data_IF_811010752656
#
_entry.id   IF_811010752656
#
_cell.length_a   1.000
_cell.length_b   1.000
_cell.length_c   1.000
_cell.angle_alpha   90.00
_cell.angle_beta   90.00
_cell.angle_gamma   90.00
#
_symmetry.space_group_name_H-M   'P 1'
#
loop_
_entity.id
_entity.type
_entity.pdbx_description
1 polymer ?
#
# COMPACT_ATOMS: atom_id res chain seq x y z
N UNK A 1 4.56 -6.98 0.81
CA UNK A 1 3.13 -6.57 1.22
C UNK A 1 2.33 -5.26 1.05
N UNK A 2 0.70 -5.54 1.27
CA UNK A 2 0.24 -4.29 1.18
C UNK A 2 -0.79 -4.22 2.30
N UNK A 3 -0.92 -3.79 2.92
CA UNK A 3 -1.83 -4.09 4.36
C UNK A 3 -2.83 -3.14 4.16
N UNK A 4 -4.83 -3.34 3.66
CA UNK A 4 -5.82 -2.55 3.23
C UNK A 4 -5.51 -1.72 4.25
N UNK A 5 -6.32 -0.60 4.32
CA UNK A 5 -7.21 0.60 4.28
C UNK A 5 -8.06 0.43 5.70
N UNK A 6 -8.28 0.62 6.63
CA UNK A 6 -9.67 0.14 7.07
C UNK A 6 -10.79 1.35 6.95
N UNK A 7 -10.04 2.58 6.65
CA UNK A 7 -11.09 3.02 5.95
C UNK A 7 -11.63 3.60 4.02
N UNK A 8 -11.27 2.28 3.55
CA UNK A 8 -11.73 1.47 2.51
C UNK A 8 -12.96 1.30 1.98
N UNK A 9 -13.58 2.27 1.20
CA UNK A 9 -15.25 1.86 1.07
C UNK A 9 -15.61 1.15 -0.09
N UNK A 10 -16.41 0.28 -0.14
CA UNK A 10 -16.77 -0.79 -1.14
C UNK A 10 -17.97 0.01 -0.98
N UNK A 11 -18.27 -0.09 -2.63
CA UNK A 11 -20.00 0.07 -2.96
C UNK A 11 -20.96 -0.58 -2.49
N UNK A 12 -22.12 0.06 -2.04
CA UNK A 12 -23.15 -0.54 -1.31
C UNK A 12 -23.70 -1.79 -2.08
N UNK A 13 -23.34 -2.15 -3.09
CA UNK A 13 -24.30 -3.44 -3.79
C UNK A 13 -23.78 -4.85 -3.33
N UNK A 14 -23.02 -5.08 -2.03
CA UNK A 14 -22.49 -5.48 -1.62
C UNK A 14 -23.50 -6.14 -0.02
N UNK A 15 -24.96 -7.08 -1.01
CA UNK A 15 -25.41 -8.09 -0.36
C UNK A 15 -24.69 -9.32 -0.52
N UNK A 16 -24.37 -9.80 0.75
CA UNK A 16 -23.65 -11.21 0.90
C UNK A 16 -25.22 -12.35 1.34
N UNK A 17 -25.63 -13.42 0.18
CA UNK A 17 -26.89 -13.99 0.86
C UNK A 17 -25.98 -15.43 2.07
N UNK A 18 -26.20 -14.86 3.13
CA UNK A 18 -26.30 -15.85 4.11
C UNK A 18 -26.50 -17.05 3.73
N UNK A 19 -25.80 -18.58 3.61
CA UNK A 19 -26.08 -19.35 3.17
C UNK A 19 -26.14 -20.39 4.96
N UNK A 20 -27.49 -19.67 5.63
CA UNK A 20 -28.37 -20.81 6.54
C UNK A 20 -28.36 -21.84 6.19
N UNK A 21 -27.69 -22.98 6.27
CA UNK A 21 -28.21 -24.65 6.14
C UNK A 21 -28.72 -24.54 7.82
N UNK A 22 -30.41 -24.69 6.98
CA UNK A 22 -31.42 -25.03 8.36
C UNK A 22 -32.38 -25.56 7.73
N UNK A 23 -33.05 -26.95 7.22
CA UNK A 23 -33.83 -27.52 6.70
C UNK A 23 -35.42 -26.84 7.49
N UNK A 24 -36.60 -26.39 6.73
CA UNK A 24 -37.69 -26.51 6.81
C UNK A 24 -38.59 -26.18 5.40
N UNK A 25 -39.23 -26.60 5.01
CA UNK A 25 -40.46 -25.95 4.09
C UNK A 25 -41.17 -24.84 4.94
N UNK A 26 -41.52 -23.57 4.16
CA UNK A 26 -43.12 -23.28 3.96
C UNK A 26 -42.72 -22.26 3.10
N UNK A 27 -44.02 -22.28 2.08
CA UNK A 27 -43.90 -21.18 0.27
C UNK A 27 -44.75 -20.09 1.33
N UNK A 28 -44.80 -19.17 0.49
CA UNK A 28 -45.33 -17.88 1.04
C UNK A 28 -45.33 -16.32 -0.67
N UNK A 29 -45.97 -16.64 -1.02
CA UNK A 29 -46.08 -16.21 -2.51
C UNK A 29 -46.42 -14.53 -1.72
N UNK A 30 -45.83 -13.38 -2.33
CA UNK A 30 -46.28 -12.27 -2.15
C UNK A 30 -46.23 -11.42 -3.86
N UNK A 31 -48.12 -11.07 -4.20
CA UNK A 31 -48.57 -10.82 -5.34
C UNK A 31 -48.15 -9.04 -5.25
N UNK A 32 -48.07 -8.70 -6.08
CA UNK A 32 -48.01 -7.12 -6.61
C UNK A 32 -49.46 -6.11 -6.69
N UNK A 33 -50.34 -6.14 -5.58
CA UNK A 33 -51.37 -5.23 -5.70
C UNK A 33 -51.05 -3.27 -6.14
N UNK A 34 -51.76 -3.73 -7.75
CA UNK A 34 -51.44 -1.77 -8.14
C UNK A 34 -52.60 -1.42 -7.56
N UNK A 35 -52.50 0.21 -6.92
CA UNK A 35 -53.87 0.83 -6.83
C UNK A 35 -53.32 2.27 -7.11
N UNK A 36 -54.47 3.05 -7.80
CA UNK A 36 -54.13 4.19 -8.49
C UNK A 36 -55.12 5.32 -8.02
N UNK A 37 -54.67 6.70 -7.43
CA UNK A 37 -55.84 7.98 -7.12
C UNK A 37 -54.64 8.90 -6.41
N UNK A 38 -54.60 9.82 -6.90
CA UNK A 38 -55.05 11.64 -6.76
C UNK A 38 -55.46 12.03 -5.25
N UNK A 39 -54.52 13.18 -5.36
CA UNK A 39 -54.88 13.61 -4.30
C UNK A 39 -52.98 14.77 -4.22
N UNK A 40 -53.06 15.77 -4.16
CA UNK A 40 -51.44 16.71 -4.26
C UNK A 40 -50.87 17.11 -3.21
N UNK A 41 -49.85 16.94 -3.00
CA UNK A 41 -49.14 18.06 -2.10
C UNK A 41 -46.90 17.91 -2.34
N UNK A 42 -47.02 18.73 -2.78
CA UNK A 42 -45.05 18.72 -3.51
C UNK A 42 -44.12 18.35 -2.21
N UNK A 43 -44.05 17.37 -1.43
CA UNK A 43 -43.04 17.13 -0.35
C UNK A 43 -42.01 16.78 -1.25
N UNK A 44 -40.63 16.93 -1.52
CA UNK A 44 -39.49 16.38 -2.27
C UNK A 44 -38.79 15.37 -1.37
N UNK A 45 -39.40 14.39 -0.56
CA UNK A 45 -38.62 13.15 -0.13
C UNK A 45 -37.48 12.89 -0.69
N UNK A 46 -36.53 13.45 -0.54
CA UNK A 46 -35.11 13.11 -0.98
C UNK A 46 -34.69 12.12 0.43
N UNK A 47 -34.20 10.99 -0.86
CA UNK A 47 -33.94 9.84 -0.04
C UNK A 47 -33.19 9.54 0.59
N UNK A 48 -33.18 9.81 1.78
CA UNK A 48 -32.43 9.44 3.19
C UNK A 48 -31.69 7.47 2.77
N UNK A 49 -30.52 7.54 2.03
CA UNK A 49 -29.63 6.45 1.71
C UNK A 49 -28.75 6.22 2.36
N UNK A 50 -27.61 7.25 2.90
CA UNK A 50 -26.69 7.44 3.58
C UNK A 50 -26.21 6.58 4.72
N UNK A 51 -27.21 5.83 5.18
CA UNK A 51 -26.86 5.82 6.90
C UNK A 51 -27.19 4.15 6.60
N UNK A 52 -26.83 3.08 5.80
CA UNK A 52 -26.41 1.70 5.81
C UNK A 52 -25.23 1.08 4.99
N UNK A 53 -24.10 2.07 4.51
CA UNK A 53 -22.78 1.77 3.87
C UNK A 53 -21.97 1.20 4.93
N UNK A 54 -22.36 2.12 6.20
CA UNK A 54 -20.89 1.57 7.79
C UNK A 54 -21.20 0.30 8.07
N UNK A 55 -22.19 -0.08 8.01
CA UNK A 55 -22.58 -1.23 9.04
C UNK A 55 -22.06 -2.54 8.70
N UNK A 56 -21.98 -2.61 7.42
CA UNK A 56 -21.62 -3.99 6.90
C UNK A 56 -20.01 -4.18 7.09
N UNK A 57 -19.21 -3.31 7.07
CA UNK A 57 -17.55 -3.97 7.28
C UNK A 57 -17.31 -4.10 9.01
N UNK A 58 -18.64 -3.71 10.02
CA UNK A 58 -18.32 -4.31 11.29
C UNK A 58 -18.70 -5.28 11.87
N UNK A 59 -19.54 -6.05 10.51
CA UNK A 59 -20.18 -7.71 10.63
C UNK A 59 -18.81 -8.40 10.32
N UNK A 60 -17.96 -7.63 9.25
CA UNK A 60 -16.91 -8.68 8.94
C UNK A 60 -15.82 -8.58 9.98
N UNK A 61 -15.19 -7.30 10.48
CA UNK A 61 -14.52 -7.97 11.65
C UNK A 61 -15.00 -9.30 12.94
N UNK A 62 -15.94 -9.03 12.73
CA UNK A 62 -16.81 -10.28 14.45
C UNK A 62 -16.74 -11.34 14.19
N UNK A 63 -17.13 -12.47 13.20
CA UNK A 63 -17.11 -13.54 12.84
C UNK A 63 -16.09 -14.76 12.71
N UNK A 64 -15.39 -14.30 11.23
CA UNK A 64 -14.60 -15.18 10.92
C UNK A 64 -12.25 -14.48 11.04
N UNK A 65 -11.96 -14.98 12.05
CA UNK A 65 -10.49 -14.18 12.71
C UNK A 65 -10.42 -12.71 11.95
N UNK A 66 -9.97 -11.72 13.70
CA UNK A 66 -9.37 -10.76 13.32
C UNK A 66 -7.82 -10.39 13.24
N UNK A 67 -7.79 -10.96 11.68
CA UNK A 67 -6.69 -11.20 11.40
C UNK A 67 -6.16 -9.75 10.18
N UNK A 68 -5.29 -8.59 10.50
CA UNK A 68 -5.41 -7.97 9.25
C UNK A 68 -4.97 -8.53 8.13
N UNK A 69 -5.63 -8.46 6.97
CA UNK A 69 -5.40 -8.92 5.58
C UNK A 69 -4.25 -8.27 4.88
N UNK A 70 -3.31 -9.00 4.22
CA UNK A 70 -2.29 -7.95 3.79
C UNK A 70 -2.12 -9.23 2.68
N UNK A 71 -2.17 -7.99 1.58
CA UNK A 71 -1.69 -8.38 -0.22
C UNK A 71 -0.73 -8.66 -0.74
N UNK A 72 -0.54 -10.16 -1.21
CA UNK A 72 1.04 -10.18 -1.22
C UNK A 72 1.39 -10.91 -2.91
N UNK A 73 1.97 -10.20 -3.74
CA UNK A 73 2.84 -10.44 -4.84
C UNK A 73 3.96 -11.48 -4.49
N UNK A 74 3.99 -12.45 -5.53
CA UNK A 74 5.14 -13.71 -4.59
C UNK A 74 5.04 -14.47 -6.55
N UNK A 75 6.49 -15.00 -6.37
CA UNK A 75 6.63 -16.48 -7.21
C UNK A 75 7.19 -17.53 -6.56
N UNK A 76 6.38 -18.48 -7.20
CA UNK A 76 6.01 -19.77 -6.69
C UNK A 76 6.10 -20.68 -7.80
N UNK A 77 7.03 -22.10 -7.37
CA UNK A 77 7.16 -23.23 -8.77
C UNK A 77 5.89 -23.56 -9.10
N UNK A 78 5.69 -24.04 -10.34
CA UNK A 78 4.47 -24.58 -10.88
C UNK A 78 4.66 -25.27 -12.17
N UNK A 79 5.10 -26.73 -11.92
CA UNK A 79 5.64 -27.69 -12.90
C UNK A 79 6.65 -27.39 -13.05
N UNK A 80 8.17 -26.91 -12.35
CA UNK A 80 9.38 -26.50 -12.86
C UNK A 80 9.35 -25.24 -13.05
N UNK A 81 8.53 -24.48 -13.13
CA UNK A 81 8.45 -23.21 -14.05
C UNK A 81 8.22 -22.28 -12.64
N UNK A 82 8.62 -20.89 -12.62
CA UNK A 82 8.34 -20.08 -12.19
C UNK A 82 7.44 -18.88 -12.29
N UNK A 83 5.71 -19.01 -11.35
CA UNK A 83 5.35 -18.18 -11.82
C UNK A 83 4.57 -16.92 -10.80
N UNK A 84 4.35 -15.95 -11.08
CA UNK A 84 3.88 -14.83 -10.60
C UNK A 84 2.24 -15.13 -10.05
N UNK A 85 1.88 -14.62 -8.40
CA UNK A 85 0.71 -14.82 -8.53
C UNK A 85 0.75 -14.05 -6.73
N UNK A 86 -0.90 -13.15 -6.86
CA UNK A 86 -1.29 -12.66 -5.77
C UNK A 86 -1.56 -13.63 -5.01
N UNK A 87 -1.43 -13.13 -3.49
CA UNK A 87 -2.33 -13.73 -2.47
C UNK A 87 -2.79 -12.93 -1.37
N UNK A 88 -2.88 -13.68 -0.12
CA UNK A 88 -3.19 -12.88 1.60
C UNK A 88 -2.86 -13.76 2.38
N UNK A 89 -1.85 -12.64 2.88
CA UNK A 89 -1.31 -13.12 4.03
C UNK A 89 -2.25 -13.42 4.87
N UNK A 90 -2.49 -14.43 5.81
CA UNK A 90 -3.56 -13.99 6.98
C UNK A 90 -2.59 -14.95 8.48
N UNK A 91 -3.57 -15.33 9.33
CA UNK A 91 -2.74 -15.58 10.13
C UNK A 91 -3.72 -17.13 10.84
N UNK A 92 -3.65 -18.29 10.65
CA UNK A 92 -4.04 -19.95 10.96
C UNK A 92 -3.11 -20.21 11.91
N UNK A 93 -4.16 -20.81 13.01
CA UNK A 93 -2.90 -21.31 14.59
C UNK A 93 -2.24 -20.50 14.81
N UNK A 94 -1.90 -19.28 14.68
CA UNK A 94 -0.68 -18.90 15.43
C UNK A 94 0.37 -18.38 13.76
N UNK A 95 0.20 -19.21 13.29
CA UNK A 95 1.43 -18.99 11.55
C UNK A 95 1.19 -18.56 10.50
N UNK A 96 1.72 -17.13 10.36
CA UNK A 96 1.44 -16.66 9.39
C UNK A 96 1.46 -17.45 7.69
N UNK A 97 0.91 -17.59 7.18
CA UNK A 97 0.23 -18.34 5.96
C UNK A 97 -0.25 -17.44 4.78
N UNK A 98 0.03 -17.69 3.42
CA UNK A 98 -0.17 -16.96 2.27
C UNK A 98 -1.23 -18.09 1.35
N UNK A 99 -2.73 -17.10 1.18
CA UNK A 99 -3.28 -17.93 0.44
C UNK A 99 -3.30 -17.58 -0.61
N UNK A 100 -3.15 -18.48 -1.81
CA UNK A 100 -2.89 -18.33 -3.02
C UNK A 100 -4.53 -17.69 -3.77
N UNK A 101 -4.43 -16.83 -4.19
CA UNK A 101 -5.61 -16.09 -4.57
C UNK A 101 -5.99 -16.79 -6.44
N UNK A 102 -5.09 -16.86 -7.04
CA UNK A 102 -4.92 -17.34 -8.23
C UNK A 102 -5.09 -18.53 -8.19
N UNK A 103 -4.88 -19.55 -7.85
CA UNK A 103 -5.14 -21.42 -7.31
C UNK A 103 -6.69 -21.35 -6.93
N UNK A 104 -7.15 -20.34 -6.12
CA UNK A 104 -8.41 -20.01 -5.59
C UNK A 104 -9.11 -19.84 -6.57
N UNK A 105 -9.05 -19.33 -7.46
CA UNK A 105 -9.91 -18.43 -8.19
C UNK A 105 -9.24 -17.79 -9.45
N UNK A 106 -8.43 -18.53 -10.16
CA UNK A 106 -8.07 -17.89 -11.37
C UNK A 106 -8.59 -16.84 -12.18
N UNK A 107 -9.58 -16.15 -11.83
CA UNK A 107 -10.26 -15.01 -12.83
C UNK A 107 -9.90 -13.98 -12.12
N UNK A 108 -8.90 -13.83 -11.23
CA UNK A 108 -8.58 -12.62 -10.68
C UNK A 108 -6.96 -12.41 -10.66
N UNK A 109 -6.56 -11.21 -11.24
CA UNK A 109 -5.19 -11.30 -11.72
C UNK A 109 -4.29 -10.98 -11.09
N UNK A 110 -2.96 -11.82 -11.74
CA UNK A 110 -1.64 -12.37 -11.06
C UNK A 110 -0.96 -11.27 -10.66
N UNK A 111 -1.09 -9.94 -10.65
CA UNK A 111 -0.48 -8.57 -10.94
C UNK A 111 -1.72 -7.46 -9.61
N UNK A 112 -0.91 -6.88 -8.90
CA UNK A 112 -1.70 -6.16 -7.78
C UNK A 112 -2.49 -4.59 -8.69
N UNK A 113 -1.50 -4.69 -9.96
CA UNK A 113 -2.22 -3.25 -10.73
C UNK A 113 -2.75 -3.74 -11.16
N UNK A 114 -3.12 -4.54 -12.06
CA UNK A 114 -4.67 -4.91 -13.11
C UNK A 114 -5.62 -5.57 -11.66
N UNK A 115 -4.94 -6.04 -10.19
CA UNK A 115 -6.30 -6.09 -9.43
C UNK A 115 -6.97 -4.87 -8.97
N UNK A 116 -6.08 -4.19 -8.84
CA UNK A 116 -6.90 -2.75 -8.48
C UNK A 116 -7.46 -2.25 -9.42
N UNK A 117 -7.43 -2.06 -10.52
CA UNK A 117 -7.87 -1.39 -12.18
C UNK A 117 -9.01 -2.17 -12.27
N UNK A 118 -10.12 -2.30 -11.17
CA UNK A 118 -11.30 -3.39 -11.32
C UNK A 118 -12.54 -2.65 -10.24
N UNK A 119 -12.09 -1.42 -10.20
CA UNK A 119 -13.44 -0.58 -9.30
C UNK A 119 -14.05 -1.60 -7.85
N UNK A 120 -13.14 -2.26 -7.34
CA UNK A 120 -13.00 -3.04 -6.20
C UNK A 120 -13.52 -4.64 -6.28
N UNK A 121 -14.15 -4.76 -7.49
CA UNK A 121 -14.57 -6.36 -8.02
C UNK A 121 -13.54 -7.40 -7.34
N UNK A 122 -12.27 -7.45 -8.04
CA UNK A 122 -11.44 -8.43 -7.68
C UNK A 122 -10.99 -8.22 -5.86
N UNK A 123 -11.18 -7.07 -5.35
CA UNK A 123 -11.21 -7.21 -3.57
C UNK A 123 -12.38 -8.12 -3.34
N UNK A 124 -13.62 -8.10 -3.90
CA UNK A 124 -14.89 -8.91 -3.39
C UNK A 124 -14.25 -10.60 -3.79
N UNK A 125 -13.86 -10.87 -4.79
CA UNK A 125 -13.42 -11.54 -5.23
C UNK A 125 -12.28 -12.38 -4.22
N UNK A 126 -11.63 -11.65 -3.70
CA UNK A 126 -10.46 -12.32 -2.64
C UNK A 126 -10.90 -12.43 -1.57
N UNK A 127 -12.12 -11.46 -1.03
CA UNK A 127 -12.42 -12.05 0.10
C UNK A 127 -13.39 -12.62 0.13
N UNK A 128 -13.92 -12.90 -0.74
CA UNK A 128 -14.85 -14.52 -0.74
C UNK A 128 -13.67 -16.07 -0.79
N UNK A 129 -12.73 -15.79 -1.37
CA UNK A 129 -11.53 -16.49 -1.59
C UNK A 129 -11.58 -17.14 -0.07
N UNK A 130 -10.51 -15.69 0.31
CA UNK A 130 -10.37 -15.79 2.10
C UNK A 130 -10.77 -16.57 3.18
N UNK A 131 -12.18 -16.08 2.95
CA UNK A 131 -13.60 -16.45 3.92
C UNK A 131 -13.59 -18.04 3.17
N UNK A 132 -13.57 -18.53 2.53
CA UNK A 132 -14.31 -20.11 2.26
C UNK A 132 -12.54 -20.98 2.10
N UNK A 133 -11.44 -20.41 1.86
CA UNK A 133 -10.36 -21.12 1.70
C UNK A 133 -9.91 -21.98 3.03
N UNK A 134 -10.60 -23.40 3.25
CA UNK A 134 -10.17 -24.07 3.90
C UNK A 134 -8.65 -25.09 3.52
N UNK A 135 -8.20 -25.01 2.08
CA UNK A 135 -7.26 -25.58 1.48
C UNK A 135 -6.68 -24.94 -0.22
N UNK A 136 -6.40 -23.86 0.34
CA UNK A 136 -5.39 -22.57 -0.96
C UNK A 136 -4.27 -22.26 -0.13
N UNK A 137 -3.83 -22.80 1.04
CA UNK A 137 -2.92 -21.99 1.70
C UNK A 137 -1.50 -22.47 1.02
N UNK A 138 -0.54 -21.98 0.51
CA UNK A 138 0.92 -22.06 0.07
C UNK A 138 1.82 -21.89 1.46
N UNK A 139 3.02 -22.64 1.91
CA UNK A 139 3.96 -22.76 2.74
C UNK A 139 4.84 -21.91 2.53
N UNK A 140 5.10 -21.12 3.36
CA UNK A 140 6.46 -20.01 3.36
C UNK A 140 7.56 -19.79 2.44
N UNK A 141 7.93 -21.26 1.74
CA UNK A 141 8.91 -21.34 0.64
C UNK A 141 8.71 -20.63 -1.16
N UNK A 142 8.26 -19.37 -1.11
CA UNK A 142 8.03 -18.33 -1.77
C UNK A 142 8.42 -17.11 -1.88
N UNK A 143 9.42 -16.91 -2.98
CA UNK A 143 9.99 -15.56 -3.45
C UNK A 143 8.75 -14.72 -3.07
N UNK A 144 9.02 -13.30 -1.71
CA UNK A 144 8.14 -12.24 -2.18
C UNK A 144 8.88 -11.33 -3.25
N UNK A 145 7.56 -10.95 -3.95
CA UNK A 145 7.98 -9.66 -5.17
C UNK A 145 7.46 -8.28 -4.30
N UNK A 146 7.78 -6.90 -5.02
CA UNK A 146 7.67 -5.26 -4.78
C UNK A 146 5.77 -6.43 -4.79
N UNK A 147 4.91 -5.21 -3.90
CA UNK A 147 3.65 -5.56 -4.42
C UNK A 147 3.13 -4.61 -5.07
N UNK A 148 3.54 -3.53 -5.90
CA UNK A 148 3.64 -3.07 -6.82
C UNK A 148 5.10 -3.35 -7.52
N UNK A 149 4.86 -3.14 -8.53
CA UNK A 149 5.76 -3.48 -9.83
C UNK A 149 5.90 -3.07 -10.76
N UNK A 150 4.90 -2.32 -11.22
CA UNK A 150 4.96 -1.50 -12.22
C UNK A 150 3.98 -0.35 -12.38
N UNK A 151 4.22 0.60 -11.40
CA UNK A 151 2.61 1.91 -11.08
C UNK A 151 3.24 2.88 -12.08
N UNK A 152 1.85 3.37 -12.57
CA UNK A 152 1.78 5.01 -13.69
C UNK A 152 2.79 5.60 -13.09
N UNK A 153 2.95 6.38 -11.63
CA UNK A 153 3.84 7.00 -10.97
C UNK A 153 4.16 6.66 -9.63
N UNK A 154 5.27 6.54 -9.70
CA UNK A 154 6.04 6.45 -8.32
C UNK A 154 6.50 8.34 -7.63
N UNK A 155 5.62 8.35 -7.03
CA UNK A 155 5.41 9.65 -6.40
C UNK A 155 6.33 10.03 -5.04
N UNK A 156 7.30 11.37 -4.56
CA UNK A 156 7.85 10.99 -3.24
C UNK A 156 8.01 12.04 -2.75
N UNK A 157 7.58 12.28 -1.58
CA UNK A 157 7.89 13.83 -0.38
C UNK A 157 9.13 13.76 0.29
N UNK A 158 9.63 14.95 -0.34
CA UNK A 158 10.84 15.44 0.27
C UNK A 158 10.60 16.06 1.81
N UNK A 159 10.97 15.91 2.93
CA UNK A 159 10.92 17.11 3.96
C UNK A 159 9.82 16.84 4.75
N UNK A 160 9.30 15.76 5.05
CA UNK A 160 7.95 15.75 5.36
C UNK A 160 8.11 15.02 6.54
N UNK A 161 8.88 14.94 7.81
CA UNK A 161 8.94 14.87 9.04
C UNK A 161 9.44 15.87 9.29
N UNK A 162 9.17 16.13 11.29
CA UNK A 162 9.37 17.33 11.70
C UNK A 162 10.93 17.03 12.06
N UNK A 163 11.44 15.81 12.23
CA UNK A 163 12.91 15.42 13.05
C UNK A 163 13.67 15.49 11.67
N UNK A 164 13.32 15.24 10.71
CA UNK A 164 14.36 15.03 9.70
C UNK A 164 14.51 16.70 9.28
N UNK A 165 13.44 17.90 9.42
CA UNK A 165 14.02 18.78 8.71
C UNK A 165 14.66 19.79 10.53
N UNK A 166 14.03 19.49 11.59
CA UNK A 166 14.97 19.36 12.64
C UNK A 166 16.25 18.96 12.77
N UNK A 167 16.86 17.39 12.34
CA UNK A 167 18.03 17.03 11.78
C UNK A 167 18.65 18.08 10.73
N UNK A 168 18.37 18.86 9.71
CA UNK A 168 18.71 19.32 8.85
C UNK A 168 19.15 20.54 8.88
N UNK A 169 18.23 21.48 10.38
CA UNK A 169 18.18 22.70 10.99
C UNK A 169 17.46 23.46 9.71
N UNK A 170 16.24 23.29 9.34
CA UNK A 170 15.44 23.95 8.14
C UNK A 170 13.76 24.78 8.98
N UNK A 171 13.30 25.25 7.81
CA UNK A 171 11.80 25.48 8.43
C UNK A 171 11.23 24.11 7.80
N UNK A 172 9.77 24.08 8.25
CA UNK A 172 8.87 23.28 7.86
C UNK A 172 8.60 23.96 6.07
N UNK A 173 8.36 23.00 5.80
CA UNK A 173 8.31 23.41 3.93
C UNK A 173 6.33 23.68 4.52
N UNK A 174 5.73 24.68 3.31
CA UNK A 174 4.70 25.13 3.68
C UNK A 174 3.77 24.29 2.92
N UNK A 175 4.14 23.82 2.34
CA UNK A 175 3.64 22.86 0.87
C UNK A 175 4.97 21.70 0.45
N UNK A 176 3.90 20.21 0.41
CA UNK A 176 4.74 19.29 -0.14
C UNK A 176 5.56 19.29 -0.98
N UNK A 177 7.35 18.95 -0.55
CA UNK A 177 7.92 19.17 -1.69
C UNK A 177 8.13 17.32 -2.54
N UNK A 178 7.51 17.69 -3.85
CA UNK A 178 6.97 16.44 -4.76
C UNK A 178 8.19 16.32 -5.87
N UNK A 179 8.68 15.29 -5.84
CA UNK A 179 9.81 14.52 -6.73
C UNK A 179 9.08 13.13 -7.53
N UNK A 180 9.68 12.37 -7.83
CA UNK A 180 9.52 10.98 -8.32
C UNK A 180 10.87 10.25 -7.96
N UNK A 181 10.53 8.68 -8.59
CA UNK A 181 11.29 8.04 -9.07
C UNK A 181 10.91 7.09 -10.46
N UNK A 182 11.68 6.42 -11.02
CA UNK A 182 11.47 5.77 -11.88
C UNK A 182 10.40 3.96 -11.63
N UNK A 183 9.71 3.84 -12.79
CA UNK A 183 9.43 2.31 -12.10
C UNK A 183 10.25 1.27 -12.56
N UNK A 184 11.72 1.73 -13.09
CA UNK A 184 12.97 0.35 -13.15
C UNK A 184 13.47 0.22 -11.90
N UNK A 185 13.19 1.52 -11.15
CA UNK A 185 14.12 0.71 -10.10
C UNK A 185 13.57 0.39 -8.52
N UNK A 186 12.42 -0.72 -9.20
CA UNK A 186 11.30 -1.38 -8.32
C UNK A 186 11.91 -3.19 -7.97
N UNK A 187 12.45 -3.17 -6.78
CA UNK A 187 12.63 -4.50 -6.16
C UNK A 187 12.02 -4.94 -5.46
N UNK A 188 11.87 -6.37 -5.17
CA UNK A 188 11.45 -7.21 -4.05
C UNK A 188 12.22 -6.44 -2.52
N UNK A 189 10.81 -7.21 -1.40
CA UNK A 189 11.45 -7.19 -0.24
C UNK A 189 12.54 -7.70 -0.02
N UNK A 190 13.56 -8.86 -0.23
CA UNK A 190 14.44 -9.44 -0.09
C UNK A 190 15.39 -9.41 -1.50
N UNK A 191 15.21 -8.63 -2.25
CA UNK A 191 16.57 -8.39 -3.13
C UNK A 191 17.34 -7.92 -3.02
N UNK A 192 18.41 -7.86 -3.60
CA UNK A 192 19.53 -7.09 -3.06
C UNK A 192 19.27 -5.37 -4.19
N UNK A 193 20.57 -4.56 -3.51
CA UNK A 193 20.45 -3.26 -4.25
C UNK A 193 21.82 -3.28 -4.78
N UNK A 194 21.73 -2.83 -5.86
CA UNK A 194 22.63 -2.76 -6.52
C UNK A 194 23.55 -1.40 -6.50
N UNK A 195 25.06 -1.16 -5.64
CA UNK A 195 25.97 0.18 -6.01
C UNK A 195 26.24 0.74 -7.29
N UNK A 196 25.79 1.98 -7.80
CA UNK A 196 26.13 2.27 -8.65
C UNK A 196 27.75 3.04 -8.55
N UNK A 197 28.18 2.83 -9.45
CA UNK A 197 29.42 2.89 -9.51
C UNK A 197 29.51 4.67 -9.90
N UNK A 198 28.28 5.49 -9.61
CA UNK A 198 27.86 6.81 -10.10
C UNK A 198 28.01 7.71 -9.00
N UNK A 199 27.78 7.16 -8.07
CA UNK A 199 27.76 7.79 -6.59
C UNK A 199 28.97 7.02 -5.78
N UNK A 200 28.96 8.04 -4.72
CA UNK A 200 29.89 7.45 -3.30
C UNK A 200 29.62 7.70 -1.85
N UNK A 201 28.20 8.37 -2.25
CA UNK A 201 27.72 8.33 -1.11
C UNK A 201 25.97 8.12 -1.26
N UNK A 202 25.91 6.74 -1.38
CA UNK A 202 24.55 5.96 -1.32
C UNK A 202 24.29 6.04 0.26
N UNK A 203 22.93 6.36 0.29
CA UNK A 203 22.02 6.81 2.15
C UNK A 203 20.47 5.93 1.64
N UNK A 204 20.28 5.87 3.31
CA UNK A 204 19.53 5.33 3.61
C UNK A 204 17.65 6.02 4.04
N UNK A 205 16.84 5.42 3.44
CA UNK A 205 16.06 6.80 3.77
C UNK A 205 14.65 5.43 4.14
N UNK A 206 13.93 5.00 5.06
CA UNK A 206 12.85 4.50 5.24
C UNK A 206 11.44 5.70 5.49
N UNK A 207 10.22 4.81 4.48
CA UNK A 207 9.54 5.74 4.57
C UNK A 207 8.05 5.08 4.73
N UNK A 208 6.93 5.58 4.84
CA UNK A 208 5.50 5.02 4.72
C UNK A 208 5.52 4.93 3.73
N UNK A 209 4.97 4.60 2.56
CA UNK A 209 4.13 4.39 1.57
C UNK A 209 2.95 3.77 1.10
N UNK A 210 2.20 4.87 -0.08
CA UNK A 210 0.62 4.75 0.09
C UNK A 210 0.51 4.06 -1.19
N UNK A 211 -0.80 3.33 -1.26
CA UNK A 211 -0.69 2.21 -2.31
C UNK A 211 -2.77 2.91 -2.82
N UNK A 212 -2.50 3.48 -3.65
CA UNK A 212 -3.60 4.01 -4.78
C UNK A 212 -4.43 3.11 -5.13
N UNK A 213 -6.24 3.69 -4.51
CA UNK A 213 -7.32 2.23 -4.88
C UNK A 213 -7.49 2.44 -6.00
N UNK A 214 -8.39 3.98 -6.37
CA UNK A 214 -9.19 4.65 -7.43
C UNK A 214 -8.51 5.50 -8.16
N UNK A 215 -8.65 5.62 -9.10
CA UNK A 215 -8.35 7.12 -10.16
C UNK A 215 -9.41 8.50 -9.71
N UNK A 216 -8.54 9.01 -9.37
CA UNK A 216 -8.85 10.65 -8.87
C UNK A 216 -8.50 11.76 -9.16
N UNK A 217 -9.21 13.12 -9.43
CA UNK A 217 -8.37 14.20 -9.36
C UNK A 217 -8.93 15.05 -8.99
N UNK A 218 -8.49 16.18 -8.34
CA UNK A 218 -9.06 17.66 -7.58
C UNK A 218 -9.67 16.89 -6.02
N UNK A 219 -9.22 15.49 -5.62
CA UNK A 219 -9.83 15.25 -4.46
C UNK A 219 -9.92 15.79 -3.35
N UNK A 220 -11.45 15.67 -2.32
CA UNK A 220 -11.30 16.58 -1.55
C UNK A 220 -11.06 15.95 -0.36
N UNK A 221 -10.97 16.89 0.60
CA UNK A 221 -10.03 16.65 1.94
C UNK A 221 -11.12 15.25 2.30
N UNK A 222 -12.16 15.35 2.54
CA UNK A 222 -13.36 14.28 2.95
C UNK A 222 -13.82 12.92 2.70
N UNK A 223 -12.71 12.99 1.02
CA UNK A 223 -12.71 11.81 0.60
C UNK A 223 -11.61 10.85 0.62
N UNK A 224 -10.28 12.00 0.61
CA UNK A 224 -9.28 11.14 0.38
C UNK A 224 -8.79 9.66 0.66
N UNK A 225 -9.01 9.48 1.83
CA UNK A 225 -8.86 8.19 2.41
C UNK A 225 -9.30 7.30 1.77
N UNK A 226 -10.70 7.53 1.07
CA UNK A 226 -11.28 6.58 0.47
C UNK A 226 -10.62 6.37 -1.00
N UNK A 227 -9.83 6.73 -1.37
CA UNK A 227 -8.77 6.75 -2.59
C UNK A 227 -8.06 5.90 -2.04
N UNK A 228 -7.06 5.29 -0.82
CA UNK A 228 -6.33 4.48 -0.47
C UNK A 228 -6.43 3.03 -0.49
N UNK A 229 -6.44 2.49 -0.94
CA UNK A 229 -6.54 0.72 -0.89
C UNK A 229 -5.55 0.35 0.27
N UNK A 230 -4.48 1.02 0.30
CA UNK A 230 -3.55 0.20 1.73
C UNK A 230 -2.17 1.15 1.81
N UNK A 231 -1.57 0.64 2.28
CA UNK A 231 0.00 1.01 2.67
C UNK A 231 1.15 0.11 2.40
N UNK A 232 2.74 0.36 2.17
CA UNK A 232 4.27 -0.34 1.82
C UNK A 232 4.99 0.77 2.35
N UNK A 233 6.01 -0.11 2.16
CA UNK A 233 7.78 0.38 2.69
C UNK A 233 7.78 1.55 1.77
N UNK A 234 8.26 2.30 1.64
CA UNK A 234 9.66 2.72 0.67
C UNK A 234 11.08 3.03 1.33
N UNK A 235 11.67 2.12 0.23
CA UNK A 235 13.34 2.34 1.07
C UNK A 235 13.72 3.43 -0.02
N UNK A 236 13.73 4.27 0.37
CA UNK A 236 13.85 5.49 -0.59
C UNK A 236 15.54 5.57 -0.78
N UNK A 237 16.40 4.52 -1.41
CA UNK A 237 17.64 4.71 -1.48
C UNK A 237 18.20 6.06 -2.12
N UNK A 238 19.01 6.56 -1.78
CA UNK A 238 19.64 8.17 -2.25
C UNK A 238 21.14 7.96 -2.74
N UNK A 239 21.38 8.60 -3.58
CA UNK A 239 22.73 9.14 -3.80
C UNK A 239 23.28 10.55 -3.34
N UNK A 240 23.52 10.53 -2.31
CA UNK A 240 23.74 12.55 -2.08
C UNK A 240 24.37 13.39 -2.94
N UNK A 241 24.83 12.78 -3.22
CA UNK A 241 26.32 13.82 -4.35
C UNK A 241 25.30 14.09 -5.53
N UNK A 242 24.52 13.13 -6.17
CA UNK A 242 23.24 13.55 -7.12
C UNK A 242 22.69 13.88 -7.22
N UNK A 243 21.55 13.88 -5.76
CA UNK A 243 20.55 14.58 -5.08
C UNK A 243 20.51 16.35 -5.08
N UNK A 244 22.04 16.46 -3.81
CA UNK A 244 22.33 17.73 -3.58
C UNK A 244 23.74 18.53 -4.37
N UNK A 245 24.55 17.92 -4.68
CA UNK A 245 25.86 18.71 -5.45
C UNK A 245 25.86 18.18 -7.49
N UNK A 246 25.57 17.42 -8.02
CA UNK A 246 25.13 17.53 -9.23
C UNK A 246 24.26 17.60 -9.85
N UNK A 247 24.03 17.52 -10.98
CA UNK A 247 22.65 17.56 -11.63
C UNK A 247 21.74 18.76 -11.86
N UNK A 248 22.09 20.03 -11.82
CA UNK A 248 21.63 21.12 -10.96
C UNK A 248 20.85 21.06 -9.49
N UNK A 249 21.33 20.05 -8.71
CA UNK A 249 20.51 19.61 -7.54
C UNK A 249 18.98 19.29 -7.67
N UNK A 250 18.58 18.65 -9.11
CA UNK A 250 17.61 17.99 -9.02
C UNK A 250 17.78 16.80 -8.96
N UNK A 251 16.58 16.22 -7.87
CA UNK A 251 16.55 15.17 -6.75
C UNK A 251 16.16 13.84 -7.88
N UNK A 252 16.11 13.76 -8.86
CA UNK A 252 15.57 12.74 -10.14
C UNK A 252 16.36 11.98 -10.27
N UNK A 253 17.98 11.98 -10.79
CA UNK A 253 19.18 11.09 -10.65
C UNK A 253 19.25 10.17 -9.71
N UNK A 254 19.57 11.59 -8.46
CA UNK A 254 20.12 10.85 -6.78
C UNK A 254 18.90 9.74 -6.11
N UNK A 255 17.92 10.11 -6.78
CA UNK A 255 16.63 9.14 -6.38
C UNK A 255 16.61 7.95 -7.25
N UNK A 256 16.57 7.62 -8.39
CA UNK A 256 15.99 7.12 -9.53
C UNK A 256 16.97 6.03 -9.92
N UNK A 257 18.35 5.64 -9.37
CA UNK A 257 19.04 4.69 -9.99
C UNK A 257 18.60 3.30 -10.37
N UNK A 258 18.95 2.24 -10.63
CA UNK A 258 18.82 1.08 -10.46
C UNK A 258 18.54 0.29 -9.09
N UNK A 259 17.38 -0.57 -8.49
CA UNK A 259 17.45 -1.10 -7.68
C UNK A 259 17.07 0.16 -6.59
N UNK A 260 17.00 1.17 -6.37
CA UNK A 260 16.74 2.48 -5.84
C UNK A 260 15.35 2.34 -4.61
N UNK A 261 14.45 1.55 -4.76
CA UNK A 261 13.27 1.55 -4.56
C UNK A 261 12.68 -0.16 -4.04
N UNK A 262 11.97 -0.12 -2.79
CA UNK A 262 11.66 -1.55 -2.20
C UNK A 262 10.70 -1.09 -1.52
N UNK A 263 9.10 -2.30 -1.99
CA UNK A 263 8.21 -1.76 -1.15
C UNK A 263 7.45 -2.90 0.12
N UNK A 264 7.91 -2.73 1.08
CA UNK A 264 6.98 -3.67 1.86
C UNK A 264 7.13 -3.28 3.35
N UNK A 265 6.34 -1.96 4.04
CA UNK A 265 5.89 -0.81 5.10
C UNK A 265 6.95 -0.97 6.42
N UNK A 266 7.57 0.48 6.66
CA UNK A 266 8.78 0.81 7.01
C UNK A 266 8.77 2.76 8.04
N UNK A 267 9.30 2.65 9.57
CA UNK A 267 9.96 3.85 10.03
C UNK A 267 10.71 3.35 11.17
N UNK A 268 11.41 1.87 11.10
CA UNK A 268 12.57 1.87 11.49
C UNK A 268 13.67 1.36 10.69
N UNK A 269 15.14 1.91 10.62
CA UNK A 269 15.59 1.66 9.96
C UNK A 269 16.73 0.74 10.35
N UNK A 270 17.42 -0.16 10.47
CA UNK A 270 18.63 -0.58 11.23
C UNK A 270 19.98 -0.85 9.54
N UNK A 271 20.99 -1.08 9.96
CA UNK A 271 22.02 -0.90 9.27
C UNK A 271 22.77 -1.88 9.58
N UNK A 272 22.96 -3.33 9.14
CA UNK A 272 23.63 -4.36 10.08
C UNK A 272 23.40 -4.51 11.27
N UNK A 273 22.35 -4.05 11.35
CA UNK A 273 21.38 -4.97 12.70
C UNK A 273 21.39 -3.56 13.69
N UNK A 274 22.30 -2.70 13.46
CA UNK A 274 22.61 -0.91 13.86
C UNK A 274 21.54 -0.35 13.79
N UNK A 275 20.37 0.04 14.70
CA UNK A 275 19.39 1.19 14.74
C UNK A 275 19.86 2.41 14.08
N UNK A 276 20.00 2.90 12.88
CA UNK A 276 19.92 4.22 12.07
C UNK A 276 18.58 5.20 12.41
N UNK A 277 17.27 4.60 12.14
CA UNK A 277 16.34 5.87 12.42
C UNK A 277 15.42 5.22 13.21
N UNK A 278 14.15 5.13 13.92
CA UNK A 278 13.26 5.05 14.70
C UNK A 278 12.56 5.95 14.85
N UNK A 279 11.02 6.51 14.01
CA UNK A 279 10.51 7.22 14.46
C UNK A 279 8.25 6.67 14.28
N UNK A 280 7.39 7.96 14.00
CA UNK A 280 6.64 7.23 14.07
C UNK A 280 5.47 8.50 13.21
N UNK A 281 4.52 7.66 12.52
CA UNK A 281 3.63 8.65 11.49
C UNK A 281 3.09 9.75 11.83
N UNK A 282 3.12 9.88 13.63
CA UNK A 282 2.55 11.43 14.01
C UNK A 282 3.51 12.54 13.85
N UNK A 283 4.96 12.61 13.35
CA UNK A 283 6.04 13.46 12.90
C UNK A 283 5.25 13.39 11.71
N UNK A 284 4.67 13.12 10.56
CA UNK A 284 4.63 13.74 9.52
C UNK A 284 4.06 15.26 9.24
N UNK A 285 4.60 16.08 8.87
CA UNK A 285 4.75 17.50 8.48
C UNK A 285 3.57 17.59 7.38
N UNK A 286 2.83 16.89 6.33
CA UNK A 286 1.82 16.93 5.66
C UNK A 286 1.23 15.47 5.74
N UNK A 287 0.37 15.56 5.95
CA UNK A 287 -0.99 13.94 6.55
C UNK A 287 -1.29 13.39 5.23
N UNK A 288 -1.59 11.94 5.01
CA UNK A 288 -1.64 11.49 3.76
C UNK A 288 -3.02 11.85 3.57
N UNK A 289 -4.17 12.31 4.21
CA UNK A 289 -4.84 13.07 3.21
C UNK A 289 -4.27 14.51 2.61
N UNK A 290 -3.97 15.26 3.23
CA UNK A 290 -3.09 16.36 2.87
C UNK A 290 -2.22 16.28 1.14
N UNK A 291 -1.55 15.08 1.38
CA UNK A 291 -0.74 14.51 0.37
C UNK A 291 -1.60 14.06 -0.67
N UNK A 292 -2.95 13.20 -1.06
CA UNK A 292 -3.77 12.81 -1.61
C UNK A 292 -4.64 14.17 -1.84
N UNK A 293 -5.12 15.09 -1.52
CA UNK A 293 -5.50 16.54 -1.74
C UNK A 293 -4.55 17.52 -3.12
N UNK A 294 -3.57 17.20 -1.96
CA UNK A 294 -2.10 18.57 -3.08
C UNK A 294 -1.88 17.56 -3.90
N UNK A 295 -1.45 16.30 -4.47
CA UNK A 295 -1.18 15.67 -5.22
C UNK A 295 -2.27 15.64 -6.83
N UNK A 296 -3.19 15.38 -6.38
CA UNK A 296 -4.37 14.95 -7.11
C UNK A 296 -5.17 16.63 -7.52
N UNK A 297 -4.92 17.25 -7.20
CA UNK A 297 -4.86 18.55 -8.03
C UNK A 297 -3.52 19.19 -9.31
N UNK A 298 -2.61 18.65 -9.33
CA UNK A 298 -1.41 18.72 -10.39
C UNK A 298 -1.73 17.19 -11.02
N UNK A 299 -1.55 16.56 -10.78
CA UNK A 299 -1.86 15.08 -11.49
C UNK A 299 -3.10 14.54 -11.53
N UNK A 300 -3.43 13.24 -12.09
CA UNK A 300 -4.60 12.06 -12.06
C UNK A 300 -3.80 11.29 -11.64
N UNK A 301 -4.65 10.73 -9.82
CA UNK A 301 -3.73 9.61 -9.14
C UNK A 301 -4.47 8.33 -9.51
N UNK A 302 -4.30 7.19 -9.90
CA UNK A 302 -4.59 5.86 -10.99
C UNK A 302 -4.25 4.58 -9.49
N UNK A 303 -5.20 3.65 -9.69
CA UNK A 303 -5.28 2.63 -9.47
C UNK A 303 -3.55 1.85 -9.43
N UNK A 304 -3.69 1.45 -8.64
CA UNK A 304 -1.81 1.16 -8.31
C UNK A 304 -0.47 1.93 -8.55
N UNK A 305 -1.00 3.42 -8.32
CA UNK A 305 0.01 4.27 -7.99
C UNK A 305 0.55 4.53 -6.52
N UNK A 306 1.78 4.67 -6.76
CA UNK A 306 2.51 4.78 -4.81
C UNK A 306 2.98 6.04 -4.72
N UNK A 307 2.84 6.86 -3.77
CA UNK A 307 3.38 8.00 -2.52
C UNK A 307 4.31 7.57 -1.64
N UNK A 308 5.02 8.08 -1.94
CA UNK A 308 6.45 7.64 -0.73
C UNK A 308 6.73 9.00 0.18
N UNK A 309 6.14 8.87 1.22
CA UNK A 309 5.58 9.77 2.46
C UNK A 309 6.31 10.96 2.74
N UNK A 310 7.87 10.47 2.80
CA UNK A 310 9.06 10.69 3.46
C UNK A 310 9.80 10.29 4.52
N UNK A 311 11.07 10.72 4.89
CA UNK A 311 11.67 9.74 5.50
C UNK A 311 12.01 10.83 7.01
N UNK A 312 11.71 9.53 8.40
CA UNK A 312 12.32 10.77 9.13
C UNK A 312 13.90 10.64 9.28
N UNK A 313 14.21 11.30 10.90
CA UNK A 313 15.47 11.82 11.01
C UNK A 313 16.20 10.38 11.41
N UNK A 314 17.65 10.82 11.39
CA UNK A 314 18.41 9.69 11.32
C UNK A 314 19.16 9.07 9.89
N UNK A 315 18.63 9.57 8.86
CA UNK A 315 19.59 9.30 7.30
C UNK A 315 21.45 9.94 7.88
N UNK A 316 22.12 9.14 6.85
CA UNK A 316 23.34 8.74 6.93
C UNK A 316 24.41 10.17 6.57
N UNK A 317 23.59 10.92 5.83
CA UNK A 317 24.16 12.59 4.98
C UNK A 317 24.01 13.36 6.15
N UNK A 318 23.38 13.04 7.37
CA UNK A 318 23.33 14.54 8.39
C UNK A 318 23.69 14.25 9.82
N UNK A 319 24.28 12.56 9.51
CA UNK A 319 25.01 12.09 10.78
C UNK A 319 26.49 12.56 10.60
N UNK A 320 26.88 12.98 12.01
CA UNK A 320 28.37 13.56 12.20
C UNK A 320 29.29 12.62 13.00
N UNK A 321 30.52 11.72 12.71
CA UNK A 321 30.80 12.25 11.03
C UNK A 321 29.64 11.57 9.73
N UNK A 322 29.12 11.81 8.85
CA UNK A 322 28.45 11.86 7.79
C UNK A 322 28.94 9.58 7.77
N UNK A 323 27.93 9.61 7.19
CA UNK A 323 27.83 8.02 7.05
C UNK A 323 26.84 7.50 6.26
N UNK A 324 27.61 6.85 5.25
CA UNK A 324 27.11 5.99 3.72
C UNK A 324 27.47 4.29 4.33
N UNK A 325 26.31 3.82 3.20
CA UNK A 325 26.02 2.28 2.71
C UNK A 325 27.51 2.00 1.71
N UNK A 326 27.83 0.80 2.10
CA UNK A 326 28.80 0.28 1.16
C UNK A 326 28.38 -0.99 0.85
N UNK A 327 29.12 -1.37 -0.11
CA UNK A 327 28.92 -3.25 -0.27
C UNK A 327 29.19 -4.00 0.58
N UNK A 328 28.18 -5.21 0.44
CA UNK A 328 28.06 -6.22 1.87
C UNK A 328 27.12 -5.65 3.00
N UNK A 329 26.80 -4.59 2.81
CA UNK A 329 26.07 -4.00 3.90
C UNK A 329 24.45 -4.25 3.61
N UNK A 330 23.87 -4.51 4.90
CA UNK A 330 22.59 -4.86 4.94
C UNK A 330 21.74 -3.92 5.68
N UNK A 331 20.52 -3.51 4.73
CA UNK A 331 19.82 -2.65 5.75
C UNK A 331 18.30 -3.48 5.60
N UNK A 332 17.68 -3.39 6.71
CA UNK A 332 16.71 -3.60 7.35
C UNK A 332 15.49 -2.28 7.56
N UNK A 333 14.39 -2.45 7.00
CA UNK A 333 13.52 -1.27 7.16
C UNK A 333 12.03 -2.07 7.47
N UNK A 334 11.24 -1.64 8.47
CA UNK A 334 10.32 -1.83 9.19
C UNK A 334 9.13 -1.14 10.10
N UNK A 335 7.79 -1.29 9.92
CA UNK A 335 6.89 -1.04 10.76
C UNK A 335 5.83 -1.90 11.61
N UNK A 336 5.82 -1.59 12.67
CA UNK A 336 4.61 -2.23 13.66
C UNK A 336 3.52 -2.77 12.82
N UNK A 337 2.58 -4.03 12.71
CA UNK A 337 2.13 -4.97 12.43
C UNK A 337 1.75 -5.06 10.92
N UNK A 338 2.90 -4.27 10.15
CA UNK A 338 2.83 -5.08 8.60
C UNK A 338 4.00 -5.84 8.46
N UNK A 339 5.53 -5.61 9.14
CA UNK A 339 6.44 -6.02 8.67
C UNK A 339 7.89 -5.86 7.99
N UNK A 340 8.67 -6.27 7.68
CA UNK A 340 9.99 -5.89 7.54
C UNK A 340 10.57 -5.94 5.92
N UNK A 341 11.25 -5.56 5.27
CA UNK A 341 12.06 -5.87 4.20
C UNK A 341 13.88 -5.61 4.60
N UNK A 342 14.58 -6.70 3.76
CA UNK A 342 15.90 -6.79 4.13
C UNK A 342 16.70 -7.00 2.99
N UNK A 343 17.21 -6.47 2.78
CA UNK A 343 18.26 -6.14 1.30
C UNK A 343 19.69 -5.47 1.48
N UNK A 344 20.66 -6.15 0.52
CA UNK A 344 21.77 -6.19 0.81
C UNK A 344 22.62 -6.06 -0.10
N UNK A 345 23.08 -4.77 -0.03
CA UNK A 345 23.97 -3.80 -1.45
C UNK A 345 25.38 -4.62 -1.91
N UNK A 346 24.95 -4.66 -2.92
CA UNK A 346 25.69 -5.62 -4.17
C UNK A 346 26.70 -4.83 -5.14
#
# INVERSE_FOLDING_TARGET
MIRVSSLLSLPSLVVIPRFTTTTTTTTTLITFGRHRNRGGNYCLFRSDSDRHGSLLFSLFCSSATSGTMKFVQFERRCNGNKKKALGVETVHNGKHVIVDLNLADPSIPMDMRTFLDDNHNNLIKALKVVENSKCSSVKEDVKLLSPITNPDKLICVGMNYKDHCEEMNIALPAEPVIFSKFSSCIVGPTDNVEYPKETTQLDWEVELAIVVGKEGKNISLKEAMSYVFGYTVAFDVSARDWQLQKNGQQWLLGKSMDTFYIGNLGIRCRVNGVPKQNSNISMLVHSVEKLIVFISRFVTLKPGDVILTGTPLGVGVFRNPPEFLKLGDVVECEIDEIGTIRNEIV
#
